data_IF_295586804606
#
_entry.id   IF_295586804606
#
_cell.length_a   1.000
_cell.length_b   1.000
_cell.length_c   1.000
_cell.angle_alpha   90.00
_cell.angle_beta   90.00
_cell.angle_gamma   90.00
#
_symmetry.space_group_name_H-M   'P 1'
#
loop_
_entity.id
_entity.type
_entity.pdbx_description
1 polymer ?
#
# COMPACT_ATOMS: atom_id res chain seq x y z
N UNK A 1 24.27 12.05 18.70
CA UNK A 1 23.53 11.91 19.81
C UNK A 1 23.62 9.84 19.82
N UNK A 2 23.25 9.20 21.01
CA UNK A 2 22.80 8.19 20.62
C UNK A 2 21.93 8.33 21.81
N UNK A 3 20.66 7.47 21.80
CA UNK A 3 19.71 6.82 21.84
C UNK A 3 19.50 5.57 22.05
N UNK A 4 20.16 4.45 23.50
CA UNK A 4 20.07 3.24 22.75
C UNK A 4 18.94 2.55 23.21
N UNK A 5 17.96 3.36 24.11
CA UNK A 5 16.71 2.31 24.09
C UNK A 5 15.92 3.64 24.73
N UNK A 6 14.72 3.59 24.09
CA UNK A 6 13.23 4.44 24.69
C UNK A 6 12.16 3.19 25.45
N UNK A 7 12.06 3.28 26.29
CA UNK A 7 10.95 2.37 27.19
C UNK A 7 9.82 3.46 27.49
N UNK A 8 8.58 3.62 26.96
CA UNK A 8 7.70 4.83 27.27
C UNK A 8 6.44 4.09 27.25
N UNK A 9 5.67 4.51 28.67
CA UNK A 9 4.32 3.99 29.12
C UNK A 9 3.30 4.58 29.33
N UNK A 10 1.84 4.50 28.88
CA UNK A 10 1.08 5.37 29.36
C UNK A 10 1.39 6.68 28.97
N UNK A 11 1.69 7.45 28.01
CA UNK A 11 1.91 9.03 27.95
C UNK A 11 0.24 9.56 27.58
N UNK A 12 0.00 10.59 27.90
CA UNK A 12 -0.85 11.21 27.39
C UNK A 12 -0.43 12.83 26.58
N UNK A 13 -0.52 13.02 25.31
CA UNK A 13 -0.02 13.86 25.00
C UNK A 13 -1.07 14.71 24.31
N UNK A 14 -1.56 16.28 24.34
CA UNK A 14 -2.02 16.97 23.45
C UNK A 14 -1.54 18.17 23.05
N UNK A 15 -1.19 18.60 21.82
CA UNK A 15 -0.72 18.82 21.11
C UNK A 15 -1.73 19.81 20.57
N UNK A 16 -1.49 21.55 20.72
CA UNK A 16 -2.42 21.97 19.75
C UNK A 16 -1.60 23.16 19.13
N UNK A 17 -1.47 23.56 18.13
CA UNK A 17 -1.31 24.36 17.39
C UNK A 17 -2.54 25.45 16.93
N UNK A 18 -2.85 27.00 17.29
CA UNK A 18 -3.72 27.79 16.64
C UNK A 18 -3.64 28.53 15.38
N UNK A 19 -4.31 28.99 14.70
CA UNK A 19 -3.83 29.53 13.30
C UNK A 19 -2.58 30.24 13.12
N UNK A 20 -2.48 30.47 14.40
CA UNK A 20 -0.45 31.15 14.32
C UNK A 20 0.02 29.94 14.12
N UNK A 21 1.92 30.09 13.10
CA UNK A 21 2.17 28.94 12.96
C UNK A 21 3.14 29.06 13.23
N UNK A 22 3.82 29.87 14.39
CA UNK A 22 4.74 30.11 15.12
C UNK A 22 4.55 29.75 16.48
N UNK A 23 3.41 29.30 16.93
CA UNK A 23 2.93 29.27 18.52
C UNK A 23 2.34 27.81 18.64
N UNK A 24 2.98 26.72 19.10
CA UNK A 24 1.77 26.07 20.09
C UNK A 24 2.09 25.40 20.94
N UNK A 25 1.13 24.63 21.91
CA UNK A 25 1.18 24.84 23.25
C UNK A 25 2.58 24.11 24.02
N UNK A 26 3.46 23.69 23.81
CA UNK A 26 5.07 23.19 23.95
C UNK A 26 5.88 23.93 23.42
N UNK A 27 5.82 25.43 22.99
CA UNK A 27 6.76 26.73 22.50
C UNK A 27 7.70 26.56 24.06
N UNK A 28 7.53 26.61 24.77
CA UNK A 28 7.60 27.40 26.34
C UNK A 28 8.65 26.01 26.52
N UNK A 29 8.14 24.81 26.50
CA UNK A 29 9.62 24.31 26.77
C UNK A 29 10.70 24.43 25.83
N UNK A 30 10.35 24.48 24.42
CA UNK A 30 11.80 24.54 23.35
C UNK A 30 12.15 26.27 23.76
N UNK A 31 11.78 27.23 24.67
CA UNK A 31 12.30 28.46 24.60
C UNK A 31 12.92 28.33 26.11
N UNK A 32 12.62 26.92 26.83
CA UNK A 32 13.39 27.23 28.44
C UNK A 32 14.80 26.42 27.78
N UNK A 33 14.64 25.39 27.27
CA UNK A 33 15.65 24.71 26.96
C UNK A 33 16.84 25.24 25.58
N UNK A 34 16.27 26.35 25.10
CA UNK A 34 16.77 26.96 23.89
C UNK A 34 17.18 28.19 24.87
N UNK A 35 19.30 28.19 24.64
CA UNK A 35 20.10 29.58 25.59
C UNK A 35 20.04 30.44 24.58
N UNK A 36 19.90 31.46 24.32
CA UNK A 36 20.26 32.44 23.63
C UNK A 36 21.10 32.35 23.15
N UNK A 37 21.18 32.68 21.58
CA UNK A 37 21.99 32.61 20.67
C UNK A 37 23.68 32.52 20.70
N UNK A 38 24.12 32.17 20.77
CA UNK A 38 25.93 31.96 19.98
C UNK A 38 25.44 32.31 18.96
N UNK A 39 26.39 33.59 18.42
CA UNK A 39 25.97 33.78 16.74
C UNK A 39 27.33 33.41 16.46
N UNK A 40 28.02 32.58 16.52
CA UNK A 40 28.90 32.25 15.98
C UNK A 40 28.59 31.01 15.02
N UNK A 41 27.92 31.27 13.93
CA UNK A 41 27.60 30.00 13.11
C UNK A 41 28.97 29.49 12.50
N UNK A 42 29.29 28.37 13.20
CA UNK A 42 30.30 27.42 12.85
C UNK A 42 29.45 26.54 11.78
N UNK A 43 29.90 26.08 10.90
CA UNK A 43 29.31 24.58 9.82
C UNK A 43 29.92 23.46 10.45
N UNK A 44 28.53 23.60 11.82
CA UNK A 44 29.05 21.98 12.41
C UNK A 44 28.72 20.79 11.58
N UNK A 45 29.84 19.62 11.55
CA UNK A 45 29.43 18.50 11.09
C UNK A 45 28.11 18.25 11.25
N UNK A 46 27.22 17.39 9.96
CA UNK A 46 26.11 16.32 10.84
C UNK A 46 25.69 16.15 12.16
N UNK A 47 25.03 16.45 12.70
CA UNK A 47 24.66 15.52 13.76
C UNK A 47 23.73 14.03 13.76
N UNK A 48 25.58 13.50 14.36
CA UNK A 48 24.68 11.57 14.30
C UNK A 48 24.15 11.80 14.96
N UNK A 49 22.93 11.15 14.88
CA UNK A 49 21.84 10.67 15.52
C UNK A 49 21.43 8.99 15.45
N UNK A 50 21.83 8.60 16.33
CA UNK A 50 21.51 6.54 16.21
C UNK A 50 20.18 6.51 17.03
N UNK A 51 19.04 5.93 17.06
CA UNK A 51 18.16 5.54 17.84
C UNK A 51 18.20 3.79 17.62
N UNK A 52 18.06 3.18 18.89
CA UNK A 52 17.67 1.72 19.43
C UNK A 52 17.04 1.23 19.18
N UNK A 53 16.62 0.54 20.23
CA UNK A 53 15.40 0.17 20.32
C UNK A 53 14.07 0.83 20.77
N UNK A 54 12.73 0.81 20.83
CA UNK A 54 11.27 1.41 21.09
C UNK A 54 10.55 0.26 21.76
N UNK A 55 10.07 0.93 22.86
CA UNK A 55 8.76 -0.15 23.61
C UNK A 55 8.02 0.97 23.65
N UNK A 56 7.09 1.08 23.45
CA UNK A 56 6.25 2.12 23.09
C UNK A 56 5.17 1.52 23.61
N UNK A 57 4.03 1.74 25.02
CA UNK A 57 2.62 0.95 25.27
C UNK A 57 1.77 2.43 26.01
N UNK A 58 0.53 2.20 25.58
CA UNK A 58 -0.88 2.88 25.96
C UNK A 58 -0.35 3.88 25.96
N UNK A 59 0.22 4.66 25.12
CA UNK A 59 0.31 6.35 24.37
C UNK A 59 -1.63 7.03 23.92
N UNK A 60 -1.63 7.90 24.38
CA UNK A 60 -2.66 8.69 23.82
C UNK A 60 -2.20 10.39 23.08
N UNK A 61 -2.21 10.38 21.92
CA UNK A 61 -1.95 11.79 21.26
C UNK A 61 -3.58 12.14 20.81
N UNK A 62 -3.39 13.40 21.23
CA UNK A 62 -4.59 14.17 20.16
C UNK A 62 -3.55 15.60 20.24
N UNK A 63 -3.75 15.14 18.65
CA UNK A 63 -2.97 16.68 17.55
C UNK A 63 -3.89 17.66 17.06
N UNK A 64 -4.24 18.80 17.35
CA UNK A 64 -4.84 19.68 16.23
C UNK A 64 -3.89 20.59 15.98
N UNK A 65 -4.18 20.72 15.05
CA UNK A 65 -3.26 21.82 13.88
C UNK A 65 -4.37 22.77 13.02
N UNK A 66 -4.56 23.99 13.57
CA UNK A 66 -6.09 24.60 12.56
C UNK A 66 -5.47 25.07 11.31
N UNK A 67 -3.74 25.45 11.50
CA UNK A 67 -3.46 26.28 10.62
C UNK A 67 -2.64 25.11 9.45
N UNK A 68 -2.32 24.11 9.43
CA UNK A 68 -1.88 22.76 8.36
C UNK A 68 -3.19 22.22 7.98
N UNK A 69 -4.70 22.68 8.87
CA UNK A 69 -5.46 21.50 9.15
C UNK A 69 -5.46 20.40 9.23
N UNK A 70 -4.78 19.99 10.70
CA UNK A 70 -4.59 18.38 10.74
C UNK A 70 -5.17 17.88 12.19
N UNK A 71 -5.81 16.97 12.21
CA UNK A 71 -6.52 16.62 13.55
C UNK A 71 -6.02 14.91 13.85
N UNK A 72 -5.45 14.57 14.66
CA UNK A 72 -5.29 13.74 14.52
C UNK A 72 -5.32 13.08 16.21
N UNK A 73 -5.96 11.90 16.32
CA UNK A 73 -5.94 11.35 17.48
C UNK A 73 -5.64 9.81 17.47
N UNK A 74 -4.71 9.34 18.58
CA UNK A 74 -3.83 8.37 18.43
C UNK A 74 -4.45 7.64 19.82
N UNK A 75 -4.56 6.38 19.70
CA UNK A 75 -4.60 5.48 20.65
C UNK A 75 -3.63 4.01 20.65
N UNK A 76 -2.31 4.28 20.96
CA UNK A 76 -1.50 3.38 20.89
C UNK A 76 -1.50 2.73 21.44
N UNK A 77 -1.91 0.71 21.22
CA UNK A 77 -1.70 -0.05 22.16
C UNK A 77 -0.10 -0.09 22.73
N UNK A 78 0.62 -1.02 21.70
CA UNK A 78 1.72 -1.28 21.58
C UNK A 78 2.63 -1.28 20.40
N UNK A 79 3.71 -0.93 20.77
CA UNK A 79 4.55 -0.01 19.05
C UNK A 79 6.24 -1.17 19.93
N UNK A 80 6.61 -2.34 18.99
CA UNK A 80 7.93 -2.38 19.21
C UNK A 80 8.71 -1.98 18.30
N UNK A 81 10.01 -1.29 18.23
CA UNK A 81 10.78 -1.80 16.94
C UNK A 81 12.27 -1.82 17.76
N UNK A 82 12.86 -2.57 16.93
CA UNK A 82 14.08 -3.18 16.96
C UNK A 82 14.80 -2.25 15.32
N UNK A 83 15.90 -1.38 16.56
CA UNK A 83 16.67 -0.95 15.04
C UNK A 83 18.30 -1.38 14.89
N UNK A 84 18.48 -1.93 13.95
CA UNK A 84 19.87 -2.48 14.02
C UNK A 84 20.62 -1.47 13.29
N UNK A 85 20.45 -0.91 12.39
CA UNK A 85 20.53 0.48 11.42
C UNK A 85 19.98 1.61 11.51
N UNK A 86 20.55 2.62 11.80
CA UNK A 86 19.54 4.29 11.80
C UNK A 86 21.22 4.84 11.23
N UNK A 87 21.27 5.55 10.19
CA UNK A 87 22.17 6.57 9.18
C UNK A 87 21.58 7.32 8.56
N UNK A 88 20.99 8.48 8.82
CA UNK A 88 20.45 9.51 8.70
C UNK A 88 21.36 10.24 7.45
N UNK A 89 22.64 10.05 6.82
CA UNK A 89 23.92 10.45 5.98
C UNK A 89 23.86 9.66 4.82
N UNK A 90 23.45 8.44 5.10
CA UNK A 90 23.37 7.48 3.77
C UNK A 90 21.95 6.91 3.35
N UNK A 91 21.19 7.21 4.51
CA UNK A 91 19.42 7.74 4.20
C UNK A 91 19.28 6.07 4.83
N UNK A 92 20.10 5.49 5.28
CA UNK A 92 19.97 3.45 5.77
C UNK A 92 19.09 3.46 7.24
N UNK A 93 18.13 3.01 7.10
CA UNK A 93 17.78 2.32 7.92
C UNK A 93 17.08 0.56 7.68
N UNK A 94 17.89 -0.08 8.92
CA UNK A 94 17.55 -1.24 9.09
C UNK A 94 16.77 -1.55 10.31
N UNK A 95 15.66 -2.54 10.03
CA UNK A 95 15.09 -2.73 11.85
C UNK A 95 15.14 -4.18 11.12
N UNK A 96 15.40 -5.22 12.83
CA UNK A 96 15.00 -6.64 12.76
C UNK A 96 14.07 -6.91 13.25
N UNK A 97 12.63 -5.90 14.22
CA UNK A 97 11.69 -6.43 14.52
C UNK A 97 10.91 -4.73 14.24
N UNK A 98 10.00 -4.79 13.85
CA UNK A 98 8.44 -3.70 14.17
C UNK A 98 7.47 -4.50 14.63
N UNK A 99 6.76 -4.25 15.00
CA UNK A 99 5.59 -4.86 15.96
C UNK A 99 4.66 -3.72 16.56
N UNK A 100 3.10 -3.50 15.62
CA UNK A 100 2.51 -2.56 15.74
C UNK A 100 1.07 -3.13 16.29
N UNK A 101 0.66 -3.61 17.35
CA UNK A 101 -0.79 -3.88 17.74
C UNK A 101 -1.73 -3.08 18.68
N UNK A 102 -2.66 -3.76 18.47
CA UNK A 102 -4.43 -3.03 19.17
C UNK A 102 -3.97 -1.56 18.96
N UNK A 103 -4.45 -1.05 17.76
CA UNK A 103 -3.80 0.33 18.06
C UNK A 103 -4.98 1.32 16.86
N UNK A 104 -5.19 2.66 17.55
CA UNK A 104 -6.14 3.28 16.31
C UNK A 104 -5.83 4.63 16.25
N UNK A 105 -5.92 4.85 14.90
CA UNK A 105 -5.67 6.03 14.41
C UNK A 105 -6.90 6.73 13.57
N UNK A 106 -7.49 7.58 14.35
CA UNK A 106 -7.71 8.86 13.28
C UNK A 106 -7.14 9.93 12.80
N UNK A 107 -6.76 10.20 11.58
CA UNK A 107 -6.68 11.29 10.73
C UNK A 107 -7.28 12.33 9.69
N UNK A 108 -8.13 13.48 10.24
CA UNK A 108 -8.39 14.57 9.36
C UNK A 108 -7.74 15.45 8.67
N UNK A 109 -7.62 15.10 7.30
CA UNK A 109 -7.30 16.72 6.79
C UNK A 109 -8.00 17.79 6.57
N UNK A 110 -7.84 18.83 6.86
CA UNK A 110 -8.66 19.84 6.11
C UNK A 110 -8.07 20.88 5.32
N UNK A 111 -7.11 21.15 5.10
CA UNK A 111 -6.07 21.91 4.08
C UNK A 111 -5.66 21.42 3.17
N UNK A 112 -5.25 21.40 2.49
CA UNK A 112 -4.04 20.82 1.22
C UNK A 112 -2.89 21.43 2.16
N UNK A 113 -1.99 20.68 2.07
CA UNK A 113 -0.67 20.52 2.07
C UNK A 113 0.14 21.46 1.14
N UNK A 114 0.88 22.97 1.83
CA UNK A 114 1.49 23.93 1.33
C UNK A 114 2.61 23.27 0.03
N UNK A 115 2.57 23.82 -0.90
CA UNK A 115 3.61 23.23 -2.20
C UNK A 115 4.37 23.99 -1.42
N UNK A 116 5.59 23.19 -1.10
CA UNK A 116 6.73 23.57 -1.30
C UNK A 116 7.97 22.66 -2.22
N UNK A 117 8.18 23.39 -3.08
CA UNK A 117 9.03 23.32 -4.33
C UNK A 117 10.79 22.69 -2.89
N UNK A 118 10.66 21.25 -2.90
CA UNK A 118 12.05 20.70 -2.70
C UNK A 118 13.41 20.74 -3.57
N UNK A 119 13.79 22.12 -3.61
CA UNK A 119 14.84 21.92 -4.18
C UNK A 119 16.50 21.70 -3.64
N UNK A 120 16.30 20.23 -2.84
CA UNK A 120 17.35 20.11 -2.40
C UNK A 120 17.62 18.37 -2.76
N UNK A 121 18.68 18.24 -4.00
CA UNK A 121 18.54 16.40 -4.19
C UNK A 121 19.44 15.98 -2.72
N UNK A 122 18.47 15.48 -1.88
CA UNK A 122 18.88 14.33 -0.68
C UNK A 122 18.73 13.02 -1.16
N UNK A 123 19.92 12.13 -0.20
CA UNK A 123 19.67 10.99 -0.62
C UNK A 123 18.43 10.05 -0.58
N UNK A 124 18.11 9.29 -1.17
CA UNK A 124 16.91 8.55 -1.15
C UNK A 124 17.14 7.55 0.04
N UNK A 125 16.13 6.91 0.48
CA UNK A 125 15.85 5.96 1.81
C UNK A 125 15.91 4.20 1.43
N UNK A 126 17.12 3.72 1.90
CA UNK A 126 17.56 2.38 1.76
C UNK A 126 16.62 1.75 3.15
N UNK A 127 15.74 1.10 3.17
CA UNK A 127 14.62 0.29 4.23
C UNK A 127 15.04 -0.66 4.41
N UNK A 128 15.47 -2.16 5.62
CA UNK A 128 15.23 -3.45 5.35
C UNK A 128 14.79 -3.15 6.75
N UNK A 129 13.83 -4.30 6.92
CA UNK A 129 12.98 -5.23 7.66
C UNK A 129 12.75 -6.34 7.99
N UNK A 130 13.12 -6.98 8.75
CA UNK A 130 13.61 -8.68 8.65
C UNK A 130 12.29 -8.94 9.21
N UNK A 131 11.57 -8.66 10.64
CA UNK A 131 9.90 -8.43 10.70
C UNK A 131 8.97 -7.73 10.68
N UNK A 132 8.21 -7.69 9.79
CA UNK A 132 7.29 -6.82 10.27
C UNK A 132 5.74 -7.01 10.47
N UNK A 133 5.21 -7.10 11.57
CA UNK A 133 4.28 -7.37 12.10
C UNK A 133 3.34 -6.41 12.47
N UNK A 134 1.76 -6.26 11.64
CA UNK A 134 0.77 -5.52 12.43
C UNK A 134 -0.51 -6.43 12.71
N UNK A 135 -1.06 -6.42 13.91
CA UNK A 135 -1.97 -6.79 14.47
C UNK A 135 -3.39 -6.02 15.00
N UNK A 136 -4.33 -6.36 14.53
CA UNK A 136 -5.20 -5.34 15.15
C UNK A 136 -5.70 -3.90 15.37
N UNK A 137 -5.19 -3.42 14.16
CA UNK A 137 -5.31 -1.59 13.61
C UNK A 137 -6.32 -1.13 13.25
N UNK A 138 -6.84 -0.01 13.61
CA UNK A 138 -7.80 0.76 12.83
C UNK A 138 -7.62 1.85 12.92
N UNK A 139 -7.67 2.15 11.51
CA UNK A 139 -7.04 3.35 10.99
C UNK A 139 -8.18 4.13 10.07
N UNK A 140 -8.78 5.27 10.30
CA UNK A 140 -9.43 6.21 9.66
C UNK A 140 -8.61 7.43 8.80
N UNK A 141 -8.86 7.68 7.49
CA UNK A 141 -7.79 8.55 7.19
C UNK A 141 -9.14 9.78 6.07
N UNK A 142 -9.47 10.87 6.69
CA UNK A 142 -10.40 11.28 5.97
C UNK A 142 -9.92 12.94 5.49
N UNK A 143 -8.95 12.94 3.88
CA UNK A 143 -8.62 14.10 3.04
C UNK A 143 -10.19 14.57 2.66
N UNK A 144 -10.46 15.92 3.25
CA UNK A 144 -11.46 16.87 2.70
C UNK A 144 -10.83 17.28 1.31
N UNK A 145 -9.81 18.10 1.58
CA UNK A 145 -9.57 18.40 0.00
C UNK A 145 -9.30 17.57 -1.17
N UNK A 146 -8.55 16.27 -0.79
CA UNK A 146 -8.39 15.09 -1.80
C UNK A 146 -10.27 14.54 -2.22
N UNK A 147 -10.97 14.56 -1.52
CA UNK A 147 -12.12 13.75 -1.78
C UNK A 147 -11.97 12.56 -1.01
N UNK A 148 -11.30 11.99 -0.24
CA UNK A 148 -10.99 10.71 0.37
C UNK A 148 -11.18 10.15 1.32
N UNK A 149 -11.85 9.03 1.35
CA UNK A 149 -11.95 8.53 3.10
C UNK A 149 -11.67 7.44 3.29
N UNK A 150 -10.97 6.85 3.76
CA UNK A 150 -10.62 5.26 4.36
C UNK A 150 -10.99 4.77 5.48
N UNK A 151 -11.50 3.60 5.96
CA UNK A 151 -11.47 2.78 6.74
C UNK A 151 -10.89 1.79 6.92
N UNK A 152 -9.55 1.19 7.52
CA UNK A 152 -8.65 0.04 7.23
C UNK A 152 -9.03 -0.92 8.73
N UNK A 153 -9.56 -1.64 8.69
CA UNK A 153 -9.57 -2.19 9.93
C UNK A 153 -8.52 -3.73 9.59
N UNK A 154 -7.37 -3.74 10.17
CA UNK A 154 -6.49 -4.37 9.63
C UNK A 154 -6.41 -5.38 10.80
N UNK A 155 -6.77 -7.11 10.35
CA UNK A 155 -6.38 -7.98 11.22
C UNK A 155 -5.31 -8.14 11.17
N UNK A 156 -4.40 -9.11 10.50
CA UNK A 156 -3.06 -9.79 10.81
C UNK A 156 -2.48 -9.17 9.38
N UNK A 157 -1.18 -8.21 9.54
CA UNK A 157 -0.02 -8.75 8.39
C UNK A 157 0.97 -8.48 8.87
N UNK A 158 1.32 -9.56 8.19
CA UNK A 158 3.16 -10.16 8.28
C UNK A 158 3.83 -10.16 6.97
N UNK A 159 4.52 -8.86 7.00
CA UNK A 159 6.06 -9.33 5.70
C UNK A 159 7.19 -9.86 6.47
N UNK A 160 8.09 -10.69 5.85
CA UNK A 160 9.03 -11.06 6.24
C UNK A 160 10.54 -10.30 5.39
N UNK A 161 11.48 -10.11 5.65
CA UNK A 161 12.56 -9.98 5.02
C UNK A 161 11.85 -8.45 3.77
N UNK A 162 11.83 -7.52 3.88
CA UNK A 162 11.21 -6.63 3.27
C UNK A 162 12.97 -5.70 2.82
N UNK A 163 12.36 -5.00 1.86
CA UNK A 163 13.61 -4.50 1.22
C UNK A 163 12.83 -3.31 0.59
N UNK A 164 13.12 -2.13 0.69
CA UNK A 164 12.37 -0.96 -0.27
C UNK A 164 14.15 0.09 -0.22
N UNK A 165 14.23 -0.36 -1.53
CA UNK A 165 15.47 0.52 -2.20
C UNK A 165 14.83 1.54 -3.26
N UNK A 166 14.65 3.41 -2.36
CA UNK A 166 13.86 4.07 -3.52
C UNK A 166 14.54 4.64 -4.48
N UNK A 167 16.01 4.62 -4.05
CA UNK A 167 17.06 4.66 -5.60
C UNK A 167 17.03 3.78 -6.50
N UNK A 168 16.79 2.94 -6.18
CA UNK A 168 17.03 1.66 -7.59
C UNK A 168 15.30 1.47 -8.17
N UNK A 169 13.85 2.23 -7.46
CA UNK A 169 12.72 1.45 -7.48
C UNK A 169 12.42 0.38 -7.00
N UNK A 170 13.46 -0.57 -5.82
CA UNK A 170 13.33 -1.96 -5.30
C UNK A 170 12.66 -2.23 -4.76
N UNK A 171 11.64 -2.83 -4.44
CA UNK A 171 10.90 -3.18 -3.33
C UNK A 171 9.98 -4.64 -3.13
N UNK A 172 10.96 -5.59 -1.95
CA UNK A 172 10.86 -6.95 -2.07
C UNK A 172 10.76 -7.15 -0.72
N UNK A 173 10.03 -8.55 -0.29
CA UNK A 173 9.52 -9.32 0.81
C UNK A 173 9.51 -10.86 0.58
N UNK A 174 10.15 -11.38 1.49
CA UNK A 174 9.66 -12.71 1.28
C UNK A 174 8.56 -13.51 1.34
N UNK A 175 7.91 -13.43 2.72
CA UNK A 175 6.67 -13.41 2.89
C UNK A 175 5.50 -12.21 2.81
N UNK A 176 4.43 -12.30 2.24
CA UNK A 176 2.79 -11.18 2.57
C UNK A 176 2.34 -12.28 2.74
N UNK A 177 1.89 -11.67 4.19
CA UNK A 177 0.59 -12.46 4.57
C UNK A 177 -0.32 -10.88 5.32
N UNK A 178 -2.06 -10.90 4.68
CA UNK A 178 -2.81 -10.50 4.93
C UNK A 178 -4.02 -10.98 5.11
N UNK A 179 -4.85 -10.91 6.46
CA UNK A 179 -5.62 -11.98 7.14
C UNK A 179 -6.62 -11.32 7.80
N UNK A 180 -7.65 -11.20 7.61
CA UNK A 180 -9.01 -11.55 8.30
C UNK A 180 -9.22 -9.32 8.27
N UNK A 181 -9.02 -8.88 7.59
CA UNK A 181 -8.91 -7.41 6.89
C UNK A 181 -10.03 -6.62 6.37
N UNK A 182 -10.53 -5.69 6.38
CA UNK A 182 -11.45 -4.77 6.46
C UNK A 182 -11.02 -3.76 5.64
N UNK A 183 -11.15 -3.11 4.39
CA UNK A 183 -10.67 -2.27 3.54
C UNK A 183 -11.66 -1.16 2.83
N UNK A 184 -12.27 -0.15 3.70
CA UNK A 184 -13.19 0.75 2.78
C UNK A 184 -13.11 2.19 2.70
N UNK A 185 -12.54 2.03 0.85
CA UNK A 185 -12.21 3.62 0.41
C UNK A 185 -13.29 3.89 -0.17
N UNK A 186 -13.63 5.63 0.09
CA UNK A 186 -14.65 6.28 -0.56
C UNK A 186 -14.56 7.14 -1.33
N UNK A 187 -14.12 7.35 -2.43
CA UNK A 187 -13.40 8.92 -3.24
C UNK A 187 -14.60 9.74 -3.16
N UNK A 188 -14.27 11.04 -3.90
CA UNK A 188 -14.95 11.79 -4.09
C UNK A 188 -14.11 12.57 -5.25
N UNK A 189 -14.91 12.15 -6.91
CA UNK A 189 -14.42 12.94 -8.14
C UNK A 189 -15.33 13.64 -8.21
N UNK A 190 -14.63 14.87 -8.97
CA UNK A 190 -15.15 16.02 -10.00
C UNK A 190 -14.84 14.93 -11.57
N UNK A 191 -16.06 14.94 -12.04
CA UNK A 191 -15.43 14.47 -13.52
C UNK A 191 -14.65 15.51 -14.17
N UNK A 192 -13.45 15.29 -13.84
CA UNK A 192 -12.28 15.72 -15.19
C UNK A 192 -12.50 14.89 -16.20
N UNK A 193 -13.10 15.82 -17.08
CA UNK A 193 -13.24 15.93 -18.62
C UNK A 193 -11.41 15.69 -19.00
N UNK A 194 -11.37 14.02 -19.27
CA UNK A 194 -9.90 13.54 -19.51
C UNK A 194 -9.63 14.51 -21.20
N UNK A 195 -8.71 15.62 -21.05
CA UNK A 195 -8.90 16.33 -22.67
C UNK A 195 -7.25 15.55 -23.23
N UNK A 196 -7.24 14.70 -22.84
CA UNK A 196 -5.41 14.46 -23.32
C UNK A 196 -5.30 12.96 -23.99
N UNK A 197 -5.13 13.19 -24.92
CA UNK A 197 -4.77 12.12 -26.22
C UNK A 197 -3.57 12.00 -25.78
N UNK A 198 -3.02 11.19 -24.99
CA UNK A 198 -1.67 10.56 -24.67
C UNK A 198 -1.07 9.99 -25.81
N UNK A 199 -0.19 10.42 -26.01
CA UNK A 199 0.39 9.80 -27.17
C UNK A 199 1.93 9.40 -26.75
N UNK A 200 1.91 9.21 -25.40
CA UNK A 200 3.21 8.42 -24.90
C UNK A 200 3.16 6.89 -25.28
N UNK A 201 4.36 6.48 -25.71
CA UNK A 201 4.94 5.31 -26.72
C UNK A 201 5.18 4.59 -25.25
N UNK A 202 4.61 3.71 -25.20
CA UNK A 202 5.06 2.25 -23.91
C UNK A 202 6.57 2.29 -23.91
N UNK A 203 6.68 2.16 -22.55
CA UNK A 203 7.79 1.79 -21.80
C UNK A 203 7.76 0.44 -20.76
N UNK A 204 8.54 0.01 -20.44
CA UNK A 204 8.63 -1.00 -19.36
C UNK A 204 8.63 -0.12 -17.92
N UNK A 205 7.69 0.15 -16.83
CA UNK A 205 8.44 0.72 -15.68
C UNK A 205 9.35 0.06 -15.01
N UNK A 206 10.18 1.09 -14.74
CA UNK A 206 11.80 0.95 -14.41
C UNK A 206 11.33 0.67 -12.97
N UNK A 207 10.93 -1.01 -12.51
CA UNK A 207 10.70 -0.93 -10.76
C UNK A 207 11.08 -2.72 -10.89
N UNK A 208 11.98 -2.61 -9.71
CA UNK A 208 11.87 -4.03 -9.25
C UNK A 208 10.75 -4.04 -8.18
N UNK A 209 10.28 -5.60 -7.87
CA UNK A 209 9.06 -5.69 -7.46
C UNK A 209 8.88 -7.54 -7.41
N UNK A 210 9.41 -7.80 -6.15
CA UNK A 210 9.40 -9.37 -5.46
C UNK A 210 8.42 -9.76 -4.33
N UNK A 211 7.78 -11.14 -4.33
CA UNK A 211 7.33 -11.62 -2.94
C UNK A 211 7.49 -12.95 -3.59
N UNK A 212 8.20 -13.66 -2.83
CA UNK A 212 8.25 -15.76 -2.62
C UNK A 212 6.99 -15.74 -2.45
N UNK A 213 5.63 -15.61 -1.56
CA UNK A 213 4.78 -16.28 -0.99
C UNK A 213 4.08 -14.84 -0.47
N UNK A 214 2.75 -14.96 -0.89
CA UNK A 214 1.69 -14.36 -0.83
C UNK A 214 0.47 -15.19 -0.43
N UNK A 215 0.28 -14.59 0.90
CA UNK A 215 -1.19 -15.11 1.73
C UNK A 215 -2.17 -14.12 1.98
N UNK A 216 -3.71 -14.15 1.25
CA UNK A 216 -4.49 -13.27 1.56
C UNK A 216 -5.85 -14.23 1.82
N UNK A 217 -6.13 -14.29 2.96
CA UNK A 217 -7.29 -15.07 3.54
C UNK A 217 -8.33 -13.77 4.63
N UNK A 218 -9.51 -14.24 4.30
CA UNK A 218 -10.85 -13.64 4.56
C UNK A 218 -10.59 -12.04 4.51
N UNK A 219 -10.34 -11.25 3.82
CA UNK A 219 -10.36 -10.10 3.44
C UNK A 219 -11.85 -9.79 2.74
N UNK A 220 -11.72 -8.50 3.28
CA UNK A 220 -13.31 -7.20 2.66
C UNK A 220 -12.57 -6.18 1.90
N UNK A 221 -12.84 -6.02 0.17
CA UNK A 221 -13.01 -5.07 0.04
C UNK A 221 -14.06 -4.29 -0.74
N UNK A 222 -14.07 -2.89 0.07
CA UNK A 222 -15.16 -1.94 -0.65
C UNK A 222 -14.74 -0.75 -0.69
N UNK A 223 -15.41 -0.84 -1.81
CA UNK A 223 -15.13 1.18 -3.15
C UNK A 223 -16.54 1.34 -3.43
N UNK A 224 -16.12 3.14 -3.10
CA UNK A 224 -17.18 3.85 -3.96
C UNK A 224 -16.92 5.41 -4.08
N UNK A 225 -17.56 5.57 -5.38
CA UNK A 225 -17.48 6.93 -6.08
C UNK A 225 -18.60 7.53 -5.67
N UNK A 226 -18.34 9.05 -5.42
CA UNK A 226 -19.20 10.18 -4.95
C UNK A 226 -20.75 9.23 -4.87
N UNK A 227 -20.16 8.86 -3.99
CA UNK A 227 -21.22 8.20 -2.93
C UNK A 227 -22.56 7.27 -3.21
N UNK A 228 -21.89 6.71 -4.48
CA UNK A 228 -22.44 5.48 -5.45
C UNK A 228 -22.78 4.46 -4.38
N UNK A 229 -24.03 3.61 -4.20
CA UNK A 229 -24.51 2.73 -3.74
C UNK A 229 -24.52 1.36 -4.14
N UNK A 230 -24.26 0.15 -3.93
CA UNK A 230 -24.39 -1.04 -4.69
C UNK A 230 -25.16 -1.35 -5.01
N UNK A 231 -25.48 -2.19 -6.10
CA UNK A 231 -27.10 -2.20 -6.66
C UNK A 231 -27.13 -3.74 -6.66
N UNK A 232 -28.37 -3.99 -6.03
CA UNK A 232 -28.64 -5.45 -5.78
C UNK A 232 -28.91 -6.05 -7.01
N UNK A 233 -29.25 -6.12 -8.53
CA UNK A 233 -28.97 -6.57 -9.41
C UNK A 233 -28.37 -6.85 -10.25
N UNK A 234 -26.93 -6.57 -9.84
CA UNK A 234 -26.19 -6.32 -10.94
C UNK A 234 -24.78 -5.98 -10.27
N UNK A 235 -23.55 -5.91 -10.75
CA UNK A 235 -22.33 -5.14 -10.35
C UNK A 235 -22.02 -4.19 -11.15
N UNK A 236 -21.64 -3.15 -9.57
CA UNK A 236 -21.62 -1.36 -9.97
C UNK A 236 -20.07 -1.39 -9.69
N UNK A 237 -19.42 -1.18 -10.98
CA UNK A 237 -18.02 -0.75 -10.89
C UNK A 237 -17.60 0.40 -10.21
N UNK A 238 -18.43 1.23 -9.97
CA UNK A 238 -18.54 2.64 -9.18
C UNK A 238 -19.17 2.44 -7.51
N UNK A 239 -19.57 1.20 -7.43
CA UNK A 239 -19.46 0.55 -5.65
C UNK A 239 -19.50 -1.06 -5.74
N UNK A 240 -18.84 -1.02 -5.66
CA UNK A 240 -18.11 -2.39 -5.06
C UNK A 240 -17.66 -3.19 -3.88
N UNK A 241 -18.34 -4.27 -3.61
CA UNK A 241 -17.45 -4.92 -2.44
C UNK A 241 -16.91 -6.21 -2.09
N UNK A 242 -16.34 -6.86 -2.62
CA UNK A 242 -15.22 -8.02 -2.40
C UNK A 242 -15.34 -8.93 -1.03
N UNK A 243 -15.82 -9.85 -0.63
CA UNK A 243 -15.60 -10.03 0.24
C UNK A 243 -15.14 -11.71 0.52
N UNK A 244 -14.74 -12.16 1.86
CA UNK A 244 -14.21 -13.76 1.70
C UNK A 244 -13.23 -13.52 0.25
N UNK A 245 -11.96 -12.74 0.05
CA UNK A 245 -11.08 -12.49 -0.79
C UNK A 245 -9.86 -13.76 -0.02
N UNK A 246 -9.45 -14.22 -1.05
CA UNK A 246 -8.39 -15.40 -0.80
C UNK A 246 -7.68 -14.95 -1.69
N UNK A 247 -6.32 -14.82 -2.17
CA UNK A 247 -4.88 -15.04 -2.56
C UNK A 247 -3.89 -16.28 -2.02
N UNK A 248 -3.56 -17.19 -2.45
CA UNK A 248 -2.43 -18.01 -2.02
C UNK A 248 -1.54 -17.84 -3.77
N UNK A 249 -0.46 -17.33 -3.87
CA UNK A 249 0.59 -16.79 -4.61
C UNK A 249 2.02 -16.85 -4.31
N UNK A 250 2.80 -17.18 -5.66
CA UNK A 250 4.04 -17.28 -5.59
C UNK A 250 5.01 -16.84 -6.38
N UNK A 251 6.19 -16.78 -6.25
CA UNK A 251 7.05 -16.15 -7.38
C UNK A 251 6.42 -15.17 -8.16
N UNK A 252 6.44 -14.42 -7.65
CA UNK A 252 5.89 -12.87 -7.66
C UNK A 252 7.33 -12.09 -8.55
N UNK A 253 7.82 -12.41 -9.68
CA UNK A 253 8.57 -11.10 -9.43
C UNK A 253 8.52 -10.46 -11.25
N UNK A 254 8.82 -8.85 -10.84
CA UNK A 254 8.89 -7.86 -11.78
C UNK A 254 9.94 -7.34 -11.70
N UNK A 255 10.33 -7.29 -12.94
CA UNK A 255 11.48 -6.26 -13.70
C UNK A 255 10.95 -5.60 -15.19
N UNK A 256 11.80 -4.90 -15.77
CA UNK A 256 11.71 -4.39 -16.90
C UNK A 256 11.69 -5.48 -17.67
N UNK A 257 10.82 -6.24 -18.80
CA UNK A 257 10.86 -7.30 -19.83
C UNK A 257 10.60 -8.77 -19.04
N UNK A 258 10.42 -8.54 -18.15
CA UNK A 258 10.16 -10.15 -17.15
C UNK A 258 8.93 -9.69 -16.08
N UNK A 259 7.90 -10.77 -16.12
CA UNK A 259 6.81 -10.71 -14.80
C UNK A 259 6.97 -12.36 -14.80
N UNK A 260 6.89 -12.84 -13.52
CA UNK A 260 6.38 -14.15 -13.00
C UNK A 260 5.21 -14.07 -12.37
N UNK A 261 4.07 -14.87 -12.27
CA UNK A 261 3.54 -15.13 -11.20
C UNK A 261 2.65 -16.71 -10.87
N UNK A 262 2.61 -17.08 -9.68
CA UNK A 262 2.41 -18.18 -9.63
C UNK A 262 0.97 -18.29 -8.57
N UNK A 263 0.06 -18.97 -9.31
CA UNK A 263 -1.48 -18.45 -8.27
C UNK A 263 -1.96 -19.50 -8.20
N UNK A 264 -1.84 -20.42 -6.90
CA UNK A 264 -2.17 -21.57 -6.77
C UNK A 264 -4.09 -21.55 -6.32
N UNK A 265 -4.34 -20.71 -6.11
CA UNK A 265 -5.68 -20.09 -5.42
C UNK A 265 -6.14 -18.54 -5.85
N UNK A 266 -6.89 -18.01 -6.30
CA UNK A 266 -7.85 -17.13 -5.85
C UNK A 266 -9.06 -17.15 -5.75
N UNK A 267 -9.97 -16.68 -5.02
CA UNK A 267 -11.38 -16.38 -4.80
C UNK A 267 -11.91 -15.45 -4.16
N UNK A 268 -13.19 -15.05 -4.43
CA UNK A 268 -13.71 -14.00 -3.82
C UNK A 268 -15.10 -14.39 -4.06
N UNK A 269 -16.25 -13.75 -3.18
CA UNK A 269 -17.56 -13.48 -3.41
C UNK A 269 -17.76 -11.39 -3.29
N UNK A 270 -18.53 -11.24 -4.72
CA UNK A 270 -19.55 -10.31 -4.53
C UNK A 270 -20.67 -10.33 -4.23
N UNK A 271 -21.53 -9.51 -3.38
CA UNK A 271 -23.17 -10.10 -3.17
C UNK A 271 -23.77 -10.32 -3.59
N UNK A 272 -24.05 -9.40 -5.04
CA UNK A 272 -25.12 -9.25 -5.94
C UNK A 272 -24.85 -9.80 -7.46
N UNK A 273 -23.75 -11.15 -7.24
CA UNK A 273 -24.04 -12.43 -7.67
C UNK A 273 -22.87 -13.06 -8.49
N UNK A 274 -21.83 -12.18 -8.45
CA UNK A 274 -20.22 -12.80 -8.50
C UNK A 274 -19.52 -13.63 -7.96
N UNK A 275 -19.36 -14.83 -7.71
CA UNK A 275 -18.63 -16.02 -6.76
C UNK A 275 -17.68 -16.93 -7.75
N UNK A 276 -16.27 -15.71 -7.71
CA UNK A 276 -15.12 -16.82 -8.19
C UNK A 276 -14.88 -18.03 -7.38
N UNK A 277 -15.28 -18.63 -7.38
CA UNK A 277 -15.16 -20.23 -6.95
C UNK A 277 -13.68 -20.47 -6.73
N UNK A 278 -12.91 -20.30 -7.50
CA UNK A 278 -11.20 -20.62 -8.37
C UNK A 278 -10.87 -20.05 -9.05
N UNK A 279 -9.91 -19.41 -9.27
CA UNK A 279 -8.99 -19.14 -10.41
C UNK A 279 -7.55 -19.61 -9.47
N UNK A 280 -6.83 -20.61 -10.73
CA UNK A 280 -5.43 -20.72 -10.61
C UNK A 280 -4.74 -20.97 -11.64
N UNK A 281 -3.84 -20.07 -12.11
CA UNK A 281 -2.70 -20.15 -13.51
C UNK A 281 -1.55 -19.98 -12.93
N UNK A 282 0.23 -20.29 -14.00
CA UNK A 282 1.19 -19.84 -13.74
C UNK A 282 1.20 -18.51 -14.77
N UNK A 283 1.34 -17.00 -14.48
CA UNK A 283 1.76 -15.77 -15.47
C UNK A 283 2.92 -16.18 -15.85
N UNK A 284 3.40 -15.81 -17.12
CA UNK A 284 4.86 -15.76 -17.80
C UNK A 284 4.64 -14.45 -18.57
N UNK A 285 5.57 -13.04 -18.69
CA UNK A 285 5.20 -12.37 -20.09
C UNK A 285 6.64 -12.02 -19.66
N UNK A 286 7.18 -11.55 -20.88
CA UNK A 286 8.32 -10.58 -21.67
C UNK A 286 8.12 -10.04 -22.48
N UNK A 287 9.21 -9.37 -23.07
CA UNK A 287 9.21 -8.05 -24.73
C UNK A 287 8.71 -9.17 -25.83
N UNK A 288 8.70 -10.27 -25.69
CA UNK A 288 8.38 -11.12 -26.78
C UNK A 288 7.21 -11.93 -26.60
N UNK A 289 7.04 -12.50 -25.37
CA UNK A 289 5.65 -13.66 -25.23
C UNK A 289 4.92 -13.11 -23.35
N UNK A 290 3.94 -13.70 -24.07
CA UNK A 290 3.29 -14.06 -22.21
C UNK A 290 2.34 -15.45 -22.45
N UNK A 291 2.12 -15.74 -21.34
CA UNK A 291 2.00 -17.08 -21.61
C UNK A 291 0.60 -17.51 -19.76
N UNK A 292 -0.20 -18.03 -19.60
CA UNK A 292 -1.07 -18.59 -18.64
C UNK A 292 -1.02 -19.87 -18.53
N UNK A 293 -0.53 -20.42 -18.23
CA UNK A 293 -0.70 -22.18 -18.05
C UNK A 293 -1.21 -23.07 -17.20
N UNK A 294 -1.93 -23.59 -17.09
CA UNK A 294 -2.30 -24.77 -15.90
C UNK A 294 -3.60 -23.87 -15.66
N UNK A 295 -3.99 -22.50 -16.22
CA UNK A 295 -5.16 -22.04 -16.10
C UNK A 295 -6.43 -22.95 -15.38
N UNK A 296 -7.18 -22.89 -13.96
CA UNK A 296 -8.26 -23.68 -13.58
C UNK A 296 -9.04 -22.39 -13.17
N UNK A 297 -10.13 -22.26 -13.86
CA UNK A 297 -11.29 -21.29 -13.55
C UNK A 297 -12.25 -21.54 -13.59
N UNK A 298 -13.32 -21.36 -12.37
CA UNK A 298 -14.69 -21.38 -11.55
C UNK A 298 -15.12 -20.30 -11.22
N UNK A 299 -16.09 -19.76 -11.86
CA UNK A 299 -16.92 -18.59 -11.70
C UNK A 299 -18.70 -19.12 -11.64
N UNK A 300 -19.34 -18.80 -10.44
CA UNK A 300 -20.33 -19.73 -10.39
C UNK A 300 -21.13 -20.74 -10.33
N UNK A 301 -21.43 -21.11 -11.54
CA UNK A 301 -21.79 -22.42 -12.43
C UNK A 301 -21.02 -22.64 -13.36
N UNK A 302 -20.17 -21.67 -14.21
CA UNK A 302 -19.00 -21.86 -15.25
C UNK A 302 -17.94 -22.67 -14.86
N UNK A 303 -17.30 -23.08 -15.93
CA UNK A 303 -15.62 -23.46 -15.04
C UNK A 303 -15.36 -23.88 -16.64
N UNK A 304 -14.02 -23.69 -16.61
CA UNK A 304 -12.70 -23.95 -18.01
C UNK A 304 -11.20 -24.44 -17.53
N UNK A 305 -10.50 -25.45 -17.87
CA UNK A 305 -9.04 -25.13 -18.18
C UNK A 305 -8.66 -24.68 -19.57
N UNK A 306 -7.67 -23.88 -18.97
CA UNK A 306 -7.29 -23.69 -20.50
C UNK A 306 -5.40 -23.50 -20.40
N UNK A 307 -4.91 -23.34 -21.37
CA UNK A 307 -3.73 -23.04 -21.25
C UNK A 307 -3.02 -21.71 -22.92
N UNK A 308 -3.00 -20.48 -22.48
CA UNK A 308 -2.66 -19.40 -23.34
C UNK A 308 -1.73 -19.08 -23.77
N UNK A 309 -0.84 -18.97 -24.88
CA UNK A 309 0.16 -18.27 -25.15
C UNK A 309 -0.12 -17.43 -26.37
N UNK A 310 0.67 -16.37 -26.38
CA UNK A 310 0.81 -14.88 -27.14
C UNK A 310 2.15 -14.95 -27.53
N UNK A 311 2.53 -14.79 -28.86
CA UNK A 311 4.04 -14.28 -29.44
C UNK A 311 3.54 -13.09 -30.09
N UNK A 312 4.92 -12.05 -29.73
CA UNK A 312 4.72 -11.09 -30.57
C UNK A 312 6.12 -10.74 -30.36
N UNK A 313 6.02 -9.72 -31.01
CA UNK A 313 7.96 -9.17 -31.63
C UNK A 313 8.49 -8.06 -30.69
N UNK A 314 7.20 -6.92 -30.11
CA UNK A 314 7.54 -6.86 -28.90
C UNK A 314 6.21 -6.28 -27.95
N UNK A 315 6.47 -6.00 -26.46
CA UNK A 315 5.30 -5.99 -25.96
C UNK A 315 4.45 -4.89 -26.61
N UNK A 316 5.46 -3.62 -26.52
CA UNK A 316 4.89 -2.75 -27.78
C UNK A 316 4.30 -2.59 -28.50
N UNK A 317 4.84 -3.51 -29.33
CA UNK A 317 4.03 -3.73 -30.48
C UNK A 317 2.71 -4.84 -30.53
N UNK A 318 2.69 -5.35 -29.52
CA UNK A 318 1.65 -6.26 -29.29
C UNK A 318 0.21 -5.25 -28.94
N UNK A 319 0.69 -4.21 -27.96
CA UNK A 319 -0.40 -3.49 -27.65
C UNK A 319 -0.73 -2.02 -29.00
N UNK A 320 0.24 -1.92 -29.59
CA UNK A 320 -0.15 -0.96 -30.49
C UNK A 320 -0.89 -1.66 -31.83
N UNK A 321 -0.40 -3.48 -32.45
CA UNK A 321 -0.81 -3.85 -33.53
C UNK A 321 -1.19 -5.25 -33.41
N UNK A 322 -2.21 -5.54 -32.29
CA UNK A 322 -2.49 -7.28 -31.62
C UNK A 322 -2.57 -7.80 -32.68
N UNK A 323 -3.13 -7.81 -33.82
CA UNK A 323 -3.41 -8.43 -34.85
C UNK A 323 -1.95 -9.15 -35.79
N UNK A 324 -0.82 -8.68 -34.86
CA UNK A 324 0.54 -9.04 -35.59
C UNK A 324 1.12 -10.38 -34.69
N UNK A 325 0.30 -10.41 -33.34
CA UNK A 325 0.26 -11.44 -32.18
C UNK A 325 -0.46 -12.59 -32.78
N UNK A 326 0.46 -13.95 -32.48
CA UNK A 326 -0.18 -14.92 -32.80
C UNK A 326 -0.46 -15.55 -31.38
N UNK A 327 -1.86 -16.10 -31.29
CA UNK A 327 -2.03 -16.54 -29.93
C UNK A 327 -2.04 -17.88 -30.15
N UNK A 328 -2.20 -18.81 -29.14
CA UNK A 328 -2.53 -20.67 -29.48
C UNK A 328 -3.36 -20.67 -27.91
N UNK A 329 -3.98 -20.93 -28.02
CA UNK A 329 -5.12 -21.59 -27.35
C UNK A 329 -5.46 -22.90 -27.06
N UNK A 330 -5.25 -23.71 -26.17
CA UNK A 330 -5.89 -24.85 -25.58
C UNK A 330 -6.79 -25.04 -24.34
N UNK A 331 -8.20 -25.04 -25.02
CA UNK A 331 -9.41 -25.00 -23.57
C UNK A 331 -9.83 -26.44 -23.81
N UNK A 332 -9.96 -26.76 -22.37
CA UNK A 332 -10.56 -28.28 -22.45
C UNK A 332 -11.47 -27.95 -20.59
N UNK A 333 -12.43 -29.10 -20.66
CA UNK A 333 -13.57 -29.28 -19.75
C UNK A 333 -14.25 -27.37 -19.39
N UNK A 334 -14.74 -27.37 -20.69
CA UNK A 334 -15.58 -25.61 -20.75
C UNK A 334 -16.77 -26.07 -20.66
N UNK A 335 -17.49 -25.61 -19.00
CA UNK A 335 -18.81 -25.18 -19.07
C UNK A 335 -19.44 -23.91 -18.75
N UNK A 336 -20.21 -23.48 -19.49
CA UNK A 336 -20.55 -22.29 -19.74
C UNK A 336 -22.36 -22.39 -19.20
N UNK A 337 -22.61 -21.25 -18.45
CA UNK A 337 -23.88 -20.90 -18.06
C UNK A 337 -24.26 -19.19 -18.26
N UNK A 338 -25.22 -19.37 -19.13
CA UNK A 338 -25.83 -18.07 -19.57
C UNK A 338 -26.25 -17.26 -18.67
N UNK A 339 -26.72 -17.69 -17.45
CA UNK A 339 -27.05 -16.86 -16.45
C UNK A 339 -25.59 -16.35 -15.76
N UNK A 340 -24.75 -16.71 -15.85
CA UNK A 340 -23.46 -16.26 -15.48
C UNK A 340 -23.20 -15.06 -16.35
N UNK A 341 -23.45 -14.83 -17.43
CA UNK A 341 -23.23 -13.77 -18.17
C UNK A 341 -24.33 -12.84 -18.35
N UNK A 342 -24.98 -12.91 -17.52
CA UNK A 342 -25.95 -11.54 -17.33
C UNK A 342 -25.76 -11.01 -16.19
N UNK A 343 -24.97 -11.51 -15.32
CA UNK A 343 -24.74 -11.13 -13.87
C UNK A 343 -23.55 -9.84 -13.55
N UNK A 344 -22.92 -10.30 -14.70
CA UNK A 344 -21.41 -9.59 -14.90
C UNK A 344 -21.54 -8.19 -15.38
#
# INVERSE_FOLDING_TARGET
ISIDDVISKGVVAKINRENNPDVFNFTFLIDALTTTTDTTATTSAPMNINVGSLDITDWKLNYSDAYLGTDINLILGQLDIDVSEFDLNSMKFSLDDFKLSNTQLQYVQSHEFPITEDTTSTALPHIEVEDFNVNNVNITYNSQPGGLQTQLKLGTIELTEILADVSKNRYETDDLVLHDSEIDVKLRSEETKITTTNTAEFEWPEFIIAANDIDLAQNTFSYSINGKQQSTESFNPNASKIEELQLLAQNLEYRPEQFNLDVSKFSFSEPNGIHLNQLAFKAGLNNTKASLSDVVFQINNSSANADLNVQFNSLKDALENPEKSTLTANIADLNLELGDLLNI
#
